data_IF_692089452470
#
_entry.id   IF_692089452470
#
_cell.length_a   1.000
_cell.length_b   1.000
_cell.length_c   1.000
_cell.angle_alpha   90.00
_cell.angle_beta   90.00
_cell.angle_gamma   90.00
#
_symmetry.space_group_name_H-M   'P 1'
#
loop_
_entity.id
_entity.type
_entity.pdbx_description
1 polymer ?
#
# COMPACT_ATOMS: atom_id res chain seq x y z
N UNK A 1 -7.47 -19.44 7.68
CA UNK A 1 -8.59 -18.54 6.67
C UNK A 1 -7.72 -17.24 7.03
N UNK A 2 -6.62 -16.74 5.91
CA UNK A 2 -6.09 -15.57 6.35
C UNK A 2 -7.60 -14.13 6.30
N UNK A 3 -8.43 -14.33 7.13
CA UNK A 3 -9.75 -13.99 6.81
C UNK A 3 -10.44 -12.92 8.39
N UNK A 4 -9.23 -12.78 9.15
CA UNK A 4 -9.77 -12.66 10.08
C UNK A 4 -9.57 -10.67 10.80
N UNK A 5 -9.50 -9.92 9.80
CA UNK A 5 -9.16 -8.71 9.64
C UNK A 5 -9.14 -7.72 11.29
N UNK A 6 -10.50 -8.32 12.01
CA UNK A 6 -10.42 -7.64 13.43
C UNK A 6 -9.40 -8.46 14.35
N UNK A 7 -9.00 -9.49 14.36
CA UNK A 7 -7.91 -10.30 15.22
C UNK A 7 -7.01 -9.77 14.79
N UNK A 8 -6.52 -9.66 13.69
CA UNK A 8 -5.00 -8.82 13.30
C UNK A 8 -5.31 -7.91 13.88
N UNK A 9 -5.72 -6.96 13.47
CA UNK A 9 -5.88 -5.77 14.07
C UNK A 9 -5.74 -5.23 15.48
N UNK A 10 -6.99 -6.29 16.25
CA UNK A 10 -6.50 -6.36 18.11
C UNK A 10 -5.04 -6.88 17.98
N UNK A 11 -4.26 -8.16 17.74
CA UNK A 11 -3.09 -8.04 17.91
C UNK A 11 -2.05 -6.85 17.76
N UNK A 12 -1.75 -6.46 16.14
CA UNK A 12 -1.25 -5.71 16.06
C UNK A 12 -1.35 -4.21 16.89
N UNK A 13 -2.58 -3.76 17.51
CA UNK A 13 -2.56 -2.93 18.51
C UNK A 13 -2.05 -3.62 19.80
N UNK A 14 -2.51 -4.14 20.41
CA UNK A 14 -1.86 -5.18 21.84
C UNK A 14 -0.38 -5.38 21.58
N UNK A 15 0.19 -5.73 20.70
CA UNK A 15 1.54 -5.84 20.61
C UNK A 15 2.06 -4.08 20.45
N UNK A 16 1.31 -3.36 20.65
CA UNK A 16 1.91 -1.72 20.00
C UNK A 16 2.96 -1.73 18.64
N UNK A 17 2.23 -2.37 17.51
CA UNK A 17 2.81 -2.77 16.67
C UNK A 17 2.57 -1.26 15.21
N UNK A 18 3.83 -0.87 15.18
CA UNK A 18 3.61 0.29 13.92
C UNK A 18 3.22 -0.71 12.59
N UNK A 19 1.77 -0.30 12.16
CA UNK A 19 1.27 -1.27 10.96
C UNK A 19 0.62 0.13 10.47
N UNK A 20 0.40 0.11 8.58
CA UNK A 20 -0.38 -0.04 7.44
C UNK A 20 -1.10 -0.24 6.56
N UNK A 21 -1.93 0.18 5.76
CA UNK A 21 -2.44 -0.18 4.81
C UNK A 21 -1.71 0.16 3.35
N UNK A 22 -1.25 -0.87 3.02
CA UNK A 22 -0.63 -0.80 1.82
C UNK A 22 -1.13 -0.68 0.63
N UNK A 23 -0.47 0.73 -0.36
CA UNK A 23 -0.95 0.57 -1.63
C UNK A 23 -2.84 0.53 -1.52
N UNK A 24 -3.32 1.52 -1.18
CA UNK A 24 -4.69 1.29 -0.32
C UNK A 24 -5.85 1.41 -1.69
N UNK A 25 -5.19 1.78 -3.10
CA UNK A 25 -6.00 2.19 -3.99
C UNK A 25 -5.27 1.26 -5.09
N UNK A 26 -4.95 -0.42 -4.50
CA UNK A 26 -4.82 -1.20 -5.54
C UNK A 26 -5.81 -2.37 -5.38
N UNK A 27 -5.98 -3.01 -6.72
CA UNK A 27 -6.90 -3.98 -6.77
C UNK A 27 -6.21 -5.58 -6.21
N UNK A 28 -4.78 -5.28 -6.14
CA UNK A 28 -3.71 -6.56 -6.47
C UNK A 28 -4.21 -7.48 -5.04
N UNK A 29 -4.56 -6.74 -3.97
CA UNK A 29 -4.89 -7.72 -2.60
C UNK A 29 -6.22 -8.48 -2.53
N UNK A 30 -7.14 -8.23 -3.68
CA UNK A 30 -8.07 -8.40 -4.01
C UNK A 30 -9.00 -7.63 -4.19
N UNK A 31 -10.51 -7.99 -3.80
CA UNK A 31 -11.83 -7.38 -3.91
C UNK A 31 -12.10 -6.33 -2.69
N UNK A 32 -12.45 -5.61 -2.58
CA UNK A 32 -12.96 -4.46 -1.63
C UNK A 32 -14.81 -4.39 -1.68
N UNK A 33 -14.82 -4.00 -0.70
CA UNK A 33 -15.73 -3.07 -0.05
C UNK A 33 -16.00 -2.18 0.70
N UNK A 34 -16.93 -1.26 0.18
CA UNK A 34 -16.88 -0.27 1.07
C UNK A 34 -16.15 0.26 2.67
N UNK A 35 -17.14 -1.18 3.07
CA UNK A 35 -16.65 -1.05 5.04
C UNK A 35 -15.15 -1.26 4.97
N UNK A 36 -14.19 -1.84 3.91
CA UNK A 36 -12.79 -2.00 4.05
C UNK A 36 -12.50 -0.80 4.95
N UNK A 37 -13.44 0.39 4.04
CA UNK A 37 -12.32 1.93 3.99
C UNK A 37 -12.90 2.49 5.04
N UNK A 38 -14.12 2.04 5.24
CA UNK A 38 -14.70 2.65 6.84
C UNK A 38 -13.41 2.02 8.00
N UNK A 39 -13.13 0.61 8.00
CA UNK A 39 -12.18 -0.02 8.48
C UNK A 39 -10.54 0.87 8.95
N UNK A 40 -10.16 1.06 7.53
CA UNK A 40 -9.16 1.49 7.18
C UNK A 40 -8.94 2.84 7.82
N UNK A 41 -10.05 3.59 7.73
CA UNK A 41 -10.39 5.19 7.85
C UNK A 41 -10.24 4.94 9.56
N UNK A 42 -10.69 4.59 10.31
CA UNK A 42 -11.26 3.97 11.85
C UNK A 42 -10.37 3.77 12.51
N UNK A 43 -9.03 2.76 11.57
CA UNK A 43 -8.30 1.94 12.93
C UNK A 43 -6.91 2.18 12.35
N UNK A 44 -6.59 2.29 10.99
CA UNK A 44 -4.98 2.20 10.81
C UNK A 44 -4.56 2.97 10.81
N UNK A 45 -3.49 3.03 11.50
CA UNK A 45 -2.88 4.67 12.14
C UNK A 45 -1.83 5.14 10.37
N UNK A 46 -1.70 4.40 9.09
CA UNK A 46 -0.93 4.72 8.76
C UNK A 46 -1.13 4.52 7.33
N UNK A 47 -1.09 5.17 6.18
CA UNK A 47 -1.14 4.45 4.73
C UNK A 47 -0.19 4.92 3.95
N UNK A 48 0.31 3.81 3.18
CA UNK A 48 1.19 4.21 2.11
C UNK A 48 0.67 4.52 0.70
N UNK A 49 1.32 6.06 0.74
CA UNK A 49 1.30 6.97 0.26
C UNK A 49 1.65 7.07 -0.81
N UNK A 50 2.40 6.58 -1.13
CA UNK A 50 3.59 6.02 -2.13
C UNK A 50 4.07 5.00 -2.45
N UNK A 51 3.74 4.10 -3.43
CA UNK A 51 4.22 2.66 -4.01
C UNK A 51 5.17 3.10 -5.07
N UNK A 52 6.13 2.10 -4.91
CA UNK A 52 7.10 2.68 -6.17
C UNK A 52 6.68 1.58 -7.20
N UNK A 53 5.85 0.87 -7.25
CA UNK A 53 5.30 -0.33 -8.27
C UNK A 53 4.05 0.66 -8.65
N UNK A 54 3.58 1.40 -7.79
CA UNK A 54 1.86 2.05 -8.33
C UNK A 54 1.88 3.57 -8.98
N UNK A 55 0.65 3.26 -9.97
CA UNK A 55 0.74 4.42 -10.67
C UNK A 55 0.69 5.64 -9.94
N UNK A 56 1.08 6.75 -10.58
CA UNK A 56 0.89 7.76 -9.98
C UNK A 56 -0.45 8.54 -9.91
N UNK A 57 -1.49 8.34 -9.97
CA UNK A 57 -3.02 8.49 -9.63
C UNK A 57 -3.11 7.84 -8.67
N UNK A 58 -2.87 6.61 -8.33
CA UNK A 58 -3.22 5.64 -7.22
C UNK A 58 -2.35 6.34 -6.10
N UNK A 59 -1.13 6.94 -5.71
CA UNK A 59 -0.19 7.63 -4.84
C UNK A 59 -0.79 8.54 -4.94
N UNK A 60 -1.22 9.58 -5.68
CA UNK A 60 -1.83 10.95 -5.14
C UNK A 60 -2.89 10.33 -4.52
N UNK A 61 -4.16 10.01 -4.88
CA UNK A 61 -5.12 9.36 -4.05
C UNK A 61 -5.16 8.91 -2.66
N UNK A 62 -3.89 7.93 -2.92
CA UNK A 62 -3.94 7.45 -1.25
C UNK A 62 -3.06 8.85 -0.29
N UNK A 63 -2.35 9.70 -0.84
CA UNK A 63 -1.84 11.22 -0.13
C UNK A 63 -2.56 11.61 0.25
N UNK A 64 -3.83 11.87 -0.64
CA UNK A 64 -4.87 13.07 -0.42
C UNK A 64 -6.02 11.85 0.69
N UNK A 65 -6.20 10.80 1.00
CA UNK A 65 -6.99 10.96 1.55
C UNK A 65 -6.22 10.28 3.23
N UNK A 66 -4.80 9.57 3.04
CA UNK A 66 -4.13 10.20 4.24
C UNK A 66 -4.16 11.42 4.68
N UNK A 67 -4.10 12.38 3.54
CA UNK A 67 -4.28 14.02 4.19
C UNK A 67 -5.44 14.11 5.44
N UNK A 68 -6.70 14.24 4.46
CA UNK A 68 -8.34 13.91 4.50
C UNK A 68 -8.41 13.37 6.19
N UNK A 69 -7.28 12.36 6.80
CA UNK A 69 -7.99 11.29 7.41
C UNK A 69 -6.78 11.57 8.88
N UNK A 70 -5.86 12.71 8.30
CA UNK A 70 -5.12 12.74 9.31
C UNK A 70 -4.18 11.71 9.43
N UNK A 71 -3.81 10.62 8.96
CA UNK A 71 -3.07 9.18 8.90
C UNK A 71 -1.45 9.67 8.50
N UNK A 72 -1.03 9.10 8.94
CA UNK A 72 0.56 8.52 8.70
C UNK A 72 1.16 8.54 7.51
N UNK A 73 1.55 9.39 6.85
CA UNK A 73 1.91 9.23 5.46
C UNK A 73 3.46 8.26 5.67
N UNK A 74 3.66 7.06 4.88
CA UNK A 74 4.83 6.19 4.85
C UNK A 74 4.50 5.86 3.30
N UNK A 75 5.81 5.15 2.65
CA UNK A 75 6.20 4.83 1.15
C UNK A 75 7.16 3.81 1.55
N UNK A 76 7.00 2.99 0.22
CA UNK A 76 7.88 2.42 -0.11
C UNK A 76 8.21 1.71 -1.18
N UNK A 77 9.41 0.96 -1.35
CA UNK A 77 9.69 0.31 -3.34
C UNK A 77 8.81 -0.61 -3.73
N UNK A 78 8.34 -1.26 -2.95
CA UNK A 78 7.87 -2.87 -3.26
C UNK A 78 8.60 -3.48 -4.47
N UNK A 79 9.67 -3.53 -4.38
CA UNK A 79 11.15 -3.82 -4.86
C UNK A 79 11.20 -5.28 -4.97
N UNK A 80 10.42 -6.20 -6.37
CA UNK A 80 10.48 -7.48 -6.61
C UNK A 80 11.88 -7.98 -7.71
N UNK A 81 12.65 -6.80 -8.13
CA UNK A 81 13.83 -6.47 -8.35
C UNK A 81 14.89 -5.64 -7.87
N UNK A 82 16.15 -6.02 -7.82
CA UNK A 82 17.22 -5.02 -7.21
C UNK A 82 17.29 -3.49 -7.92
N UNK A 83 16.34 -3.80 -8.99
CA UNK A 83 16.41 -1.92 -9.66
C UNK A 83 15.59 -1.16 -8.52
N UNK A 84 14.76 -1.21 -8.74
CA UNK A 84 13.63 -0.47 -7.13
C UNK A 84 13.87 -0.84 -6.24
N UNK A 85 14.96 -1.41 -5.37
CA UNK A 85 15.29 -1.16 -4.50
C UNK A 85 15.38 0.05 -3.72
N UNK A 86 15.29 0.55 -2.52
CA UNK A 86 15.22 1.83 -2.18
C UNK A 86 15.15 3.37 -2.80
N UNK A 87 14.63 2.75 -4.57
CA UNK A 87 13.78 4.31 -4.96
C UNK A 87 12.98 4.53 -4.67
N UNK A 88 12.22 4.09 -3.51
CA UNK A 88 10.61 5.13 -3.33
C UNK A 88 11.26 4.18 -1.50
N UNK A 89 11.21 5.47 -0.59
CA UNK A 89 11.23 5.23 0.66
C UNK A 89 10.76 6.40 1.20
N UNK A 90 10.33 5.96 2.96
CA UNK A 90 10.25 6.67 4.23
C UNK A 90 11.29 7.19 4.64
N UNK A 91 11.71 8.69 4.93
CA UNK A 91 12.83 9.23 5.80
C UNK A 91 12.05 10.04 6.97
N UNK A 92 12.77 10.19 8.11
CA UNK A 92 12.72 11.07 8.77
C UNK A 92 13.85 11.46 9.67
N UNK A 93 13.99 12.59 9.25
CA UNK A 93 15.18 13.18 9.85
C UNK A 93 15.58 13.47 10.90
N UNK A 94 16.73 13.09 11.22
CA UNK A 94 18.02 12.92 12.31
C UNK A 94 17.89 11.92 13.23
N UNK A 95 17.01 10.70 12.14
CA UNK A 95 16.45 9.47 12.94
C UNK A 95 17.86 8.22 13.20
N UNK A 96 18.55 8.30 13.85
CA UNK A 96 19.88 7.13 14.05
C UNK A 96 19.01 5.86 14.40
N UNK A 97 18.13 5.72 14.65
CA UNK A 97 17.90 4.10 15.19
C UNK A 97 16.56 4.11 14.75
N UNK A 98 15.82 3.05 14.99
CA UNK A 98 14.81 2.51 14.55
C UNK A 98 13.73 2.73 15.37
N UNK A 99 14.26 2.99 17.02
CA UNK A 99 13.03 3.63 18.06
C UNK A 99 12.89 5.13 17.55
N UNK A 100 13.86 5.59 17.08
CA UNK A 100 14.13 7.35 16.78
C UNK A 100 13.03 7.36 15.19
N UNK A 101 13.82 6.53 14.13
CA UNK A 101 12.29 6.39 13.04
C UNK A 101 10.66 6.56 13.59
N UNK A 102 10.44 5.13 14.47
CA UNK A 102 9.03 5.01 14.27
C UNK A 102 8.68 6.01 15.29
N UNK A 103 8.98 6.65 16.59
CA UNK A 103 8.55 7.87 17.03
C UNK A 103 8.52 9.28 16.29
N UNK A 104 9.36 9.23 15.63
CA UNK A 104 9.59 10.07 14.54
C UNK A 104 8.27 10.25 13.21
N UNK A 105 8.34 8.94 12.49
CA UNK A 105 6.45 8.35 12.25
C UNK A 105 5.31 8.90 12.82
N UNK A 106 5.19 8.49 14.15
CA UNK A 106 4.15 8.31 14.80
C UNK A 106 4.11 10.21 15.36
N UNK A 107 5.41 10.84 15.16
CA UNK A 107 4.72 12.10 15.36
C UNK A 107 4.75 13.14 14.06
N UNK A 108 3.98 12.25 12.88
CA UNK A 108 4.02 12.80 11.76
C UNK A 108 5.33 13.19 11.49
N UNK A 109 6.78 13.37 11.47
CA UNK A 109 7.60 13.71 10.92
C UNK A 109 8.55 13.19 9.63
N UNK A 110 7.77 12.07 9.16
CA UNK A 110 8.22 11.16 7.98
C UNK A 110 7.75 11.86 6.86
N UNK A 111 8.76 11.45 6.02
CA UNK A 111 8.74 12.45 4.56
C UNK A 111 8.56 10.97 3.43
N UNK A 112 7.80 11.07 2.48
CA UNK A 112 7.60 10.24 1.94
C UNK A 112 8.68 10.45 0.63
N UNK A 113 9.22 9.90 0.29
CA UNK A 113 10.48 10.08 -1.37
C UNK A 113 10.21 8.97 -2.32
N UNK A 114 11.26 9.20 -3.73
CA UNK A 114 11.04 8.53 -4.64
C UNK A 114 9.98 8.55 -5.64
N UNK A 115 10.20 7.64 -6.72
CA UNK A 115 8.90 7.62 -7.84
C UNK A 115 8.30 7.12 -7.46
N UNK A 116 7.09 7.24 -8.53
CA UNK A 116 6.31 6.35 -8.60
C UNK A 116 6.32 5.32 -10.04
N UNK A 117 5.41 4.42 -9.96
CA UNK A 117 5.55 3.00 -10.51
C UNK A 117 5.04 3.35 -12.15
N UNK A 118 5.79 2.64 -13.35
CA UNK A 118 5.42 2.80 -14.48
C UNK A 118 5.41 1.55 -15.06
N UNK A 119 4.21 1.44 -16.06
CA UNK A 119 3.92 0.18 -17.33
C UNK A 119 5.28 -0.50 -17.28
N UNK A 120 5.90 0.15 -18.02
CA UNK A 120 7.33 0.02 -18.23
C UNK A 120 8.25 -0.53 -17.58
N UNK A 121 8.11 0.02 -16.24
CA UNK A 121 8.86 -0.39 -14.99
C UNK A 121 8.80 -2.09 -14.46
N UNK A 122 6.91 -2.34 -14.48
CA UNK A 122 6.83 -3.33 -14.03
C UNK A 122 6.82 -4.40 -14.79
N UNK A 123 7.30 -4.13 -16.40
CA UNK A 123 7.17 -4.93 -17.47
C UNK A 123 8.39 -5.46 -17.43
N UNK A 124 9.03 -4.26 -17.30
CA UNK A 124 11.08 -4.50 -17.23
C UNK A 124 11.21 -5.29 -16.13
N UNK A 125 10.81 -5.33 -14.95
CA UNK A 125 10.53 -6.32 -13.78
C UNK A 125 10.56 -7.52 -13.94
N UNK A 126 9.50 -8.01 -14.46
CA UNK A 126 9.08 -9.66 -15.15
C UNK A 126 9.64 -9.83 -15.88
N UNK A 127 9.81 -9.25 -16.66
CA UNK A 127 11.53 -9.59 -17.55
C UNK A 127 12.54 -9.98 -16.64
N UNK A 128 13.13 -9.55 -15.82
CA UNK A 128 14.21 -9.49 -14.79
C UNK A 128 14.41 -10.92 -13.63
N UNK A 129 13.13 -10.97 -13.50
CA UNK A 129 12.28 -12.79 -12.94
C UNK A 129 12.64 -13.66 -13.79
N UNK A 130 12.27 -13.67 -14.47
CA UNK A 130 11.91 -15.06 -16.18
C UNK A 130 13.90 -15.83 -15.62
N UNK A 131 14.69 -15.16 -15.79
CA UNK A 131 15.68 -16.04 -16.11
C UNK A 131 16.09 -16.80 -14.36
N UNK A 132 15.62 -15.92 -13.38
CA UNK A 132 15.42 -16.62 -12.11
C UNK A 132 14.57 -17.94 -11.91
N UNK A 133 13.10 -17.92 -12.30
CA UNK A 133 12.29 -18.92 -12.79
C UNK A 133 12.81 -19.97 -13.11
N UNK A 134 13.66 -19.60 -14.76
CA UNK A 134 13.73 -20.84 -15.86
C UNK A 134 15.05 -21.77 -14.72
N UNK A 135 15.92 -20.64 -14.34
CA UNK A 135 17.03 -21.43 -13.44
C UNK A 135 16.66 -22.48 -11.82
N UNK A 136 15.37 -21.90 -11.30
CA UNK A 136 14.94 -22.34 -10.67
C UNK A 136 13.68 -23.59 -10.64
N UNK A 137 13.49 -23.81 -12.05
CA UNK A 137 12.59 -24.70 -12.61
C UNK A 137 12.75 -24.86 -14.27
N UNK A 138 13.32 -25.36 -14.92
CA UNK A 138 13.78 -25.55 -16.24
C UNK A 138 12.83 -25.99 -17.12
N UNK A 139 11.56 -27.10 -16.24
CA UNK A 139 10.78 -26.96 -16.88
C UNK A 139 10.03 -26.06 -17.62
N UNK A 140 10.04 -24.63 -16.58
CA UNK A 140 9.49 -23.25 -17.34
C UNK A 140 9.97 -23.28 -18.86
N UNK A 141 11.04 -23.29 -19.48
CA UNK A 141 11.90 -23.19 -20.44
C UNK A 141 10.44 -23.37 -21.57
N UNK A 142 9.74 -24.37 -21.69
CA UNK A 142 8.81 -24.36 -22.19
C UNK A 142 7.17 -23.28 -22.50
N UNK A 143 7.35 -22.63 -21.53
CA UNK A 143 6.73 -21.69 -21.38
C UNK A 143 7.39 -20.23 -21.78
N UNK A 144 8.86 -20.45 -22.09
CA UNK A 144 9.58 -19.20 -22.86
C UNK A 144 8.90 -18.40 -24.06
N UNK A 145 8.10 -18.50 -24.94
CA UNK A 145 7.64 -18.16 -26.00
C UNK A 145 6.51 -17.44 -25.88
N UNK A 146 5.58 -17.61 -24.54
CA UNK A 146 4.91 -16.68 -24.04
C UNK A 146 5.31 -15.59 -23.20
N UNK A 147 6.66 -15.44 -22.74
CA UNK A 147 7.19 -14.57 -22.22
C UNK A 147 7.09 -13.07 -23.33
N UNK A 148 6.59 -13.11 -24.98
CA UNK A 148 6.47 -11.96 -25.66
C UNK A 148 4.95 -11.51 -25.23
N UNK A 149 4.68 -12.16 -25.17
CA UNK A 149 2.84 -11.47 -24.13
C UNK A 149 2.96 -10.70 -22.63
N UNK A 150 4.35 -10.86 -22.37
CA UNK A 150 4.19 -9.85 -20.93
C UNK A 150 4.03 -8.41 -20.80
N UNK A 151 4.48 -7.88 -21.91
CA UNK A 151 3.72 -6.46 -21.96
C UNK A 151 2.46 -6.40 -22.23
N UNK A 152 1.64 -7.32 -22.50
CA UNK A 152 0.19 -7.13 -22.98
C UNK A 152 -0.52 -7.44 -21.66
N UNK A 153 -0.03 -8.61 -20.89
CA UNK A 153 -0.23 -8.89 -19.87
C UNK A 153 -0.40 -7.47 -18.51
N UNK A 154 0.59 -7.08 -18.67
CA UNK A 154 1.19 -6.17 -17.86
C UNK A 154 0.09 -5.00 -18.01
N UNK A 155 0.34 -4.83 -19.38
CA UNK A 155 -0.34 -3.28 -19.76
C UNK A 155 -2.23 -3.71 -19.31
N UNK A 156 -2.61 -4.98 -19.22
CA UNK A 156 -3.91 -5.02 -18.73
C UNK A 156 -3.94 -5.00 -17.30
N UNK A 157 -2.85 -5.85 -16.72
CA UNK A 157 -2.66 -5.33 -15.31
C UNK A 157 -2.64 -3.66 -14.64
N UNK A 158 -2.11 -2.80 -15.16
CA UNK A 158 -1.79 -1.20 -15.28
C UNK A 158 -3.45 -0.84 -15.29
N UNK A 159 -3.67 -1.26 -16.36
CA UNK A 159 -5.26 -0.68 -16.99
C UNK A 159 -6.51 -0.82 -15.65
N UNK A 160 -6.35 -2.22 -14.86
CA UNK A 160 -7.29 -2.80 -14.15
C UNK A 160 -6.68 -2.26 -12.69
N UNK A 161 -5.36 -1.80 -12.48
CA UNK A 161 -5.25 -1.06 -11.42
C UNK A 161 -5.58 0.75 -11.12
N UNK A 162 -5.38 1.62 -12.44
CA UNK A 162 -6.25 2.38 -12.60
C UNK A 162 -7.78 2.60 -12.31
N UNK A 163 -8.46 1.91 -12.78
CA UNK A 163 -10.06 1.78 -13.23
C UNK A 163 -10.52 1.16 -11.14
N UNK A 164 -9.71 0.69 -10.80
CA UNK A 164 -9.64 0.14 -9.17
C UNK A 164 -9.50 1.38 -8.69
N UNK A 165 -8.38 2.19 -8.54
CA UNK A 165 -8.42 3.28 -8.24
C UNK A 165 -9.26 4.33 -8.62
N UNK A 166 -9.87 4.46 -9.74
CA UNK A 166 -11.35 5.52 -9.75
C UNK A 166 -12.40 5.35 -9.44
N UNK A 167 -12.38 4.36 -9.59
CA UNK A 167 -13.84 3.60 -8.80
C UNK A 167 -13.63 3.71 -7.09
N UNK A 168 -12.74 3.85 -6.49
CA UNK A 168 -12.60 4.00 -4.98
C UNK A 168 -12.28 5.32 -4.83
N UNK A 169 -11.72 6.07 -5.34
CA UNK A 169 -11.33 7.44 -4.88
C UNK A 169 -12.46 7.96 -5.32
N UNK A 170 -13.60 7.68 -6.22
CA UNK A 170 -14.92 8.76 -6.58
C UNK A 170 -15.99 8.51 -4.71
N UNK A 171 -15.53 7.43 -4.55
CA UNK A 171 -16.25 6.80 -3.23
C UNK A 171 -15.91 7.98 -2.35
N UNK A 172 -14.70 8.08 -1.69
CA UNK A 172 -14.20 9.22 -0.83
C UNK A 172 -14.20 10.54 -1.13
N UNK A 173 -14.07 11.08 -2.49
CA UNK A 173 -14.69 12.67 -2.89
C UNK A 173 -15.77 12.55 -2.51
N UNK A 174 -16.85 11.61 -3.01
CA UNK A 174 -18.19 12.09 -2.33
C UNK A 174 -18.72 11.80 -0.78
N UNK A 175 -18.21 11.11 -0.23
CA UNK A 175 -18.18 10.90 1.18
C UNK A 175 -18.11 12.18 2.51
N UNK A 176 -19.25 12.67 2.20
CA UNK A 176 -18.93 14.07 3.40
C UNK A 176 -18.30 13.35 4.88
N UNK A 177 -18.50 12.62 5.98
CA UNK A 177 -18.70 12.38 6.85
C UNK A 177 -17.04 11.83 6.97
N UNK A 178 -16.62 12.13 8.51
CA UNK A 178 -15.67 11.98 9.02
C UNK A 178 -15.82 10.78 9.55
N UNK A 179 -15.47 9.36 9.04
CA UNK A 179 -15.19 8.13 10.00
C UNK A 179 -14.93 8.45 11.10
N UNK A 180 -16.04 8.29 12.60
CA UNK A 180 -15.92 7.95 13.53
C UNK A 180 -14.54 7.75 14.01
N UNK A 181 -13.33 8.32 14.36
CA UNK A 181 -12.11 7.44 14.67
C UNK A 181 -12.12 6.79 15.88
N UNK A 182 -11.25 5.74 16.22
CA UNK A 182 -11.16 4.48 17.36
C UNK A 182 -11.09 6.02 18.93
N UNK A 183 -10.37 6.99 18.75
CA UNK A 183 -9.75 7.43 19.83
C UNK A 183 -10.89 8.92 20.20
N UNK A 184 -12.45 8.43 19.64
CA UNK A 184 -13.40 9.40 19.30
C UNK A 184 -13.91 8.76 20.34
N UNK A 185 -13.54 7.54 20.95
CA UNK A 185 -14.86 6.51 21.67
C UNK A 185 -14.01 7.03 22.97
N UNK A 186 -15.16 8.22 23.80
CA UNK A 186 -14.54 8.62 25.34
C UNK A 186 -14.58 7.02 25.81
N UNK A 187 -13.90 6.91 26.89
CA UNK A 187 -14.10 5.82 27.82
C UNK A 187 -14.92 6.46 28.48
N UNK A 188 -16.19 5.87 28.45
CA UNK A 188 -17.42 6.39 29.53
C UNK A 188 -18.45 6.02 29.04
N UNK A 189 -19.10 5.33 28.74
CA UNK A 189 -20.61 4.76 29.18
C UNK A 189 -20.48 3.56 29.33
N UNK A 190 -20.37 2.60 29.98
CA UNK A 190 -20.40 1.03 31.20
C UNK A 190 -20.63 1.96 32.06
N UNK A 191 -21.90 2.51 32.64
CA UNK A 191 -22.43 2.12 33.95
C UNK A 191 -24.33 2.34 33.39
N UNK A 192 -24.31 0.95 33.54
CA UNK A 192 -25.72 0.09 34.64
C UNK A 192 -25.99 -1.69 33.85
#
# INVERSE_FOLDING_TARGET
>A
RRKDFVSLLMYLTEQKLFFSVNHVFSGLTGRRDADDFHWFASYVPAFETRNGQMCSEANRQAAGLARKLGKIAIGGSDSHTMRGVGRTYTEVAQARTVAEFFAGLRARRGRVRGADGTCAGLTADVYRIIPAVLQEKPATLALLPLAVLVPVFTAGHWMNEKWFCRKWATHFEDARESPRMLWDMTPGAERI
#
